data_IF_619607513863
#
_entry.id   IF_619607513863
#
_cell.length_a   1.000
_cell.length_b   1.000
_cell.length_c   1.000
_cell.angle_alpha   90.00
_cell.angle_beta   90.00
_cell.angle_gamma   90.00
#
_symmetry.space_group_name_H-M   'P 1'
#
loop_
_entity.id
_entity.type
_entity.pdbx_description
1 polymer ?
#
# COMPACT_ATOMS: atom_id res chain seq x y z
N UNK A 1 15.28 3.93 -24.31
CA UNK A 1 14.01 2.84 -25.12
C UNK A 1 14.97 3.09 -26.64
N UNK A 2 15.68 3.76 -26.80
CA UNK A 2 16.14 4.46 -28.29
C UNK A 2 16.61 3.50 -29.23
N UNK A 3 17.54 2.16 -28.80
CA UNK A 3 17.45 1.09 -29.48
C UNK A 3 16.37 -0.46 -29.37
N UNK A 4 15.15 0.06 -29.23
CA UNK A 4 13.83 -0.66 -29.10
C UNK A 4 12.76 -0.10 -29.93
N UNK A 5 12.66 0.30 -31.21
CA UNK A 5 11.30 0.78 -31.87
C UNK A 5 10.52 0.03 -31.72
N UNK A 6 10.49 -1.04 -31.55
CA UNK A 6 9.19 -1.95 -31.49
C UNK A 6 8.39 -1.94 -30.37
N UNK A 7 9.03 -2.06 -28.86
CA UNK A 7 9.03 -1.91 -27.86
C UNK A 7 7.95 -0.34 -27.35
N UNK A 8 8.73 0.44 -27.97
CA UNK A 8 8.27 2.23 -28.08
C UNK A 8 6.84 2.08 -28.84
N UNK A 9 6.74 1.53 -29.72
CA UNK A 9 5.59 1.57 -30.11
C UNK A 9 4.09 1.09 -29.95
N UNK A 10 4.71 -0.32 -29.61
CA UNK A 10 3.68 -1.32 -28.12
C UNK A 10 3.42 -0.61 -26.96
N UNK A 11 4.26 0.14 -26.48
CA UNK A 11 4.02 1.03 -25.15
C UNK A 11 3.21 2.44 -25.75
N UNK A 12 3.91 2.67 -27.21
CA UNK A 12 3.02 3.88 -27.49
C UNK A 12 1.07 3.67 -27.40
N UNK A 13 0.84 2.40 -28.16
CA UNK A 13 -0.39 1.88 -28.46
C UNK A 13 -0.78 1.48 -26.85
N UNK A 14 -0.39 1.30 -26.16
CA UNK A 14 -0.96 1.14 -24.72
C UNK A 14 -1.17 2.19 -24.24
N UNK A 15 -0.57 3.30 -23.96
CA UNK A 15 -0.56 4.51 -23.39
C UNK A 15 -1.75 5.48 -23.80
N UNK A 16 -1.79 5.35 -25.28
CA UNK A 16 -2.50 6.43 -26.31
C UNK A 16 -3.72 5.49 -25.78
N UNK A 17 -4.30 4.14 -25.77
CA UNK A 17 -5.72 3.77 -25.55
C UNK A 17 -5.85 3.53 -23.52
N UNK A 18 -5.06 3.82 -22.89
CA UNK A 18 -5.26 4.22 -21.49
C UNK A 18 -5.43 5.73 -21.83
N UNK A 19 -5.00 6.33 -22.18
CA UNK A 19 -5.77 7.69 -22.57
C UNK A 19 -6.79 8.27 -22.61
N UNK A 20 -7.66 7.23 -23.71
CA UNK A 20 -8.56 7.43 -24.58
C UNK A 20 -9.88 6.83 -23.30
N UNK A 21 -9.83 5.73 -22.39
CA UNK A 21 -10.23 4.77 -22.12
C UNK A 21 -10.62 5.36 -20.40
N UNK A 22 -9.20 5.63 -20.07
CA UNK A 22 -8.89 6.38 -18.48
C UNK A 22 -8.50 7.92 -18.34
N UNK A 23 -9.80 8.98 -18.47
CA UNK A 23 -9.52 10.25 -18.23
C UNK A 23 -8.59 10.37 -17.06
N UNK A 24 -7.54 10.69 -16.79
CA UNK A 24 -6.74 11.44 -15.84
C UNK A 24 -5.84 10.44 -15.36
N UNK A 25 -5.74 9.67 -16.28
CA UNK A 25 -4.86 8.53 -15.16
C UNK A 25 -3.26 8.17 -15.84
N UNK A 26 -3.32 9.09 -16.96
CA UNK A 26 -1.51 9.02 -17.76
C UNK A 26 -0.77 9.59 -16.85
N UNK A 27 -1.33 10.75 -15.87
CA UNK A 27 -0.37 11.17 -14.65
C UNK A 27 -0.16 10.37 -13.68
N UNK A 28 -0.21 9.07 -13.61
CA UNK A 28 -0.10 7.70 -12.91
C UNK A 28 0.90 6.95 -13.75
N UNK A 29 1.20 7.28 -14.83
CA UNK A 29 2.41 6.30 -14.89
C UNK A 29 3.91 7.19 -15.17
N UNK A 30 4.47 7.06 -13.92
CA UNK A 30 6.07 7.63 -13.74
C UNK A 30 7.35 7.14 -14.71
N UNK A 31 7.09 5.84 -14.99
CA UNK A 31 8.51 5.38 -15.57
C UNK A 31 8.25 4.30 -16.45
N UNK A 32 8.54 4.34 -17.72
CA UNK A 32 8.44 3.37 -18.39
C UNK A 32 9.94 2.61 -18.29
N UNK A 33 10.16 1.17 -17.76
CA UNK A 33 11.18 0.54 -18.43
C UNK A 33 11.33 -0.95 -18.85
N UNK A 34 12.13 -0.57 -19.78
CA UNK A 34 12.33 -2.22 -20.71
C UNK A 34 12.99 -3.35 -19.54
N UNK A 35 11.96 -4.69 -19.87
CA UNK A 35 12.09 -5.83 -19.51
C UNK A 35 13.22 -6.36 -20.67
N UNK A 36 14.71 -6.84 -20.17
CA UNK A 36 15.22 -7.65 -20.40
C UNK A 36 15.05 -9.18 -19.56
N UNK A 37 14.81 -10.47 -20.52
CA UNK A 37 14.46 -11.55 -20.19
C UNK A 37 15.74 -12.14 -19.74
N UNK A 38 17.07 -11.36 -20.00
CA UNK A 38 18.09 -11.92 -19.56
C UNK A 38 18.43 -11.83 -17.79
N UNK A 39 17.70 -11.23 -17.54
CA UNK A 39 17.91 -11.37 -15.61
C UNK A 39 17.32 -12.45 -14.61
N UNK A 40 16.48 -13.41 -15.78
CA UNK A 40 15.42 -13.64 -14.94
C UNK A 40 15.36 -15.27 -15.81
N UNK A 41 15.50 -16.72 -15.11
CA UNK A 41 15.36 -17.95 -15.47
C UNK A 41 13.72 -17.30 -16.23
N UNK A 42 13.85 -18.22 -17.88
CA UNK A 42 12.99 -18.36 -18.53
C UNK A 42 11.93 -20.07 -18.62
N UNK A 43 10.60 -19.10 -17.79
CA UNK A 43 9.73 -20.43 -17.24
C UNK A 43 8.43 -19.81 -18.69
N UNK A 44 8.10 -20.94 -19.60
CA UNK A 44 7.42 -20.97 -20.52
C UNK A 44 6.03 -21.46 -19.57
N UNK A 45 4.83 -20.76 -20.29
CA UNK A 45 3.88 -21.06 -19.57
C UNK A 45 3.16 -22.59 -19.24
N UNK A 46 3.82 -23.85 -20.14
CA UNK A 46 3.34 -25.38 -20.18
C UNK A 46 4.29 -25.45 -18.75
N UNK A 47 5.92 -25.05 -18.56
CA UNK A 47 6.82 -25.53 -17.17
C UNK A 47 5.71 -24.69 -16.39
N UNK A 48 5.26 -23.44 -15.99
CA UNK A 48 4.82 -22.97 -15.14
C UNK A 48 3.32 -23.40 -14.55
N UNK A 49 2.58 -23.94 -15.28
CA UNK A 49 1.47 -25.10 -15.64
C UNK A 49 2.15 -26.51 -14.86
N UNK A 50 2.96 -27.14 -15.59
CA UNK A 50 3.29 -28.44 -14.91
C UNK A 50 3.99 -28.44 -13.58
N UNK A 51 4.54 -27.47 -13.31
CA UNK A 51 5.52 -27.12 -11.69
C UNK A 51 3.85 -26.63 -10.85
N UNK A 52 2.73 -26.27 -11.32
CA UNK A 52 1.60 -26.21 -10.41
C UNK A 52 1.96 -25.06 -9.48
N UNK A 53 2.94 -23.73 -10.27
CA UNK A 53 3.46 -22.44 -9.70
C UNK A 53 2.23 -21.59 -8.62
N UNK A 54 1.20 -21.09 -9.59
CA UNK A 54 0.04 -20.11 -9.36
C UNK A 54 -1.36 -21.02 -9.52
N UNK A 55 -1.80 -22.51 -10.03
CA UNK A 55 -2.65 -22.87 -10.28
C UNK A 55 -2.39 -24.42 -10.71
N UNK A 56 -3.10 -25.29 -9.67
CA UNK A 56 -3.42 -26.43 -9.50
C UNK A 56 -4.17 -27.31 -10.79
N UNK A 57 -3.11 -28.24 -11.71
CA UNK A 57 -3.47 -28.68 -13.04
C UNK A 57 -4.58 -29.76 -13.23
N UNK A 58 -5.21 -30.19 -11.71
CA UNK A 58 -6.55 -31.03 -11.44
C UNK A 58 -8.01 -30.34 -11.82
N UNK A 59 -7.41 -28.96 -10.42
CA UNK A 59 -8.33 -28.37 -10.43
C UNK A 59 -8.81 -26.96 -10.75
N UNK A 60 -8.11 -26.72 -11.42
CA UNK A 60 -7.88 -25.18 -12.05
C UNK A 60 -7.49 -24.08 -11.21
N UNK A 61 -7.83 -24.17 -9.94
CA UNK A 61 -8.03 -23.00 -8.73
C UNK A 61 -6.24 -23.26 -8.54
N UNK A 62 -6.41 -22.08 -7.77
CA UNK A 62 -5.45 -21.60 -6.99
C UNK A 62 -4.78 -23.29 -5.35
N UNK A 63 -5.73 -23.43 -5.09
CA UNK A 63 -5.54 -24.27 -4.35
C UNK A 63 -4.98 -26.05 -5.10
N UNK A 64 -3.61 -25.81 -4.14
CA UNK A 64 -3.06 -27.18 -4.47
C UNK A 64 -1.75 -26.74 -5.55
N UNK A 65 -1.87 -25.38 -5.88
CA UNK A 65 -0.72 -24.99 -6.51
C UNK A 65 0.75 -24.70 -5.05
N UNK A 66 2.01 -24.15 -5.48
CA UNK A 66 3.52 -24.24 -4.80
C UNK A 66 2.89 -22.79 -3.71
N UNK A 67 2.33 -21.79 -4.93
CA UNK A 67 1.98 -20.46 -4.47
C UNK A 67 1.04 -20.28 -2.94
N UNK A 68 0.11 -21.51 -3.15
CA UNK A 68 -0.86 -21.51 -2.13
C UNK A 68 -0.20 -22.07 -0.85
N UNK A 69 0.95 -22.80 -1.12
CA UNK A 69 1.27 -23.21 0.30
C UNK A 69 2.45 -22.62 1.05
N UNK A 70 3.53 -21.38 -0.29
CA UNK A 70 4.75 -20.56 0.28
C UNK A 70 4.00 -19.12 0.42
N UNK A 71 2.46 -18.80 0.11
CA UNK A 71 2.44 -17.34 0.75
C UNK A 71 1.51 -17.17 2.13
N UNK A 72 2.21 -16.91 2.85
CA UNK A 72 1.88 -16.70 4.07
C UNK A 72 2.17 -15.53 4.55
N UNK A 73 1.82 -14.67 3.39
CA UNK A 73 2.29 -13.49 3.51
C UNK A 73 1.45 -12.39 4.32
N UNK A 74 2.25 -11.47 4.99
CA UNK A 74 1.16 -10.68 6.17
C UNK A 74 0.47 -9.43 5.69
N UNK A 75 0.71 -8.87 4.38
CA UNK A 75 0.45 -7.94 3.30
C UNK A 75 -0.19 -8.16 1.80
N UNK A 76 -1.48 -7.74 1.31
CA UNK A 76 -1.37 -8.24 -0.33
C UNK A 76 -0.35 -7.96 -0.62
N UNK A 77 0.13 -6.81 -0.83
CA UNK A 77 1.43 -6.26 -1.59
C UNK A 77 2.38 -7.55 -1.40
N UNK A 78 2.57 -8.22 0.08
CA UNK A 78 3.71 -9.43 0.23
C UNK A 78 3.40 -10.07 -0.39
N UNK A 79 2.10 -10.79 -0.77
CA UNK A 79 1.74 -12.21 -1.62
C UNK A 79 1.85 -11.89 -3.10
N UNK A 80 1.52 -10.10 -3.93
CA UNK A 80 1.99 -10.13 -5.12
C UNK A 80 3.41 -9.55 -5.55
N UNK A 81 4.45 -9.75 -4.49
CA UNK A 81 5.62 -9.63 -4.81
C UNK A 81 5.71 -10.85 -5.08
N UNK A 82 5.89 -11.93 -3.84
CA UNK A 82 6.11 -13.21 -3.94
C UNK A 82 5.73 -14.41 -4.97
N UNK A 83 4.55 -13.74 -5.54
CA UNK A 83 3.99 -14.52 -6.88
C UNK A 83 4.60 -13.78 -7.83
N UNK A 84 5.02 -12.64 -8.05
CA UNK A 84 5.77 -12.01 -9.23
C UNK A 84 7.65 -12.55 -8.82
N UNK A 85 8.12 -12.60 -7.73
CA UNK A 85 9.02 -13.83 -7.50
C UNK A 85 9.24 -14.79 -7.97
N UNK A 86 8.34 -15.74 -8.06
CA UNK A 86 8.08 -16.64 -8.52
C UNK A 86 7.86 -17.53 -9.99
N UNK A 87 7.15 -16.53 -10.46
CA UNK A 87 7.29 -16.22 -12.34
C UNK A 87 8.29 -15.60 -12.69
N UNK A 88 8.99 -15.06 -11.86
CA UNK A 88 10.68 -14.39 -12.67
C UNK A 88 11.82 -14.82 -11.61
N UNK A 89 12.17 -16.14 -11.14
CA UNK A 89 13.16 -16.77 -10.43
C UNK A 89 14.24 -15.43 -11.32
N UNK A 90 15.03 -15.18 -10.38
CA UNK A 90 16.59 -14.54 -10.69
C UNK A 90 17.61 -15.19 -11.20
N UNK A 91 18.16 -14.69 -11.74
CA UNK A 91 19.69 -15.43 -12.35
C UNK A 91 20.46 -14.64 -11.88
N UNK A 92 20.80 -13.28 -10.96
CA UNK A 92 21.92 -12.60 -10.28
C UNK A 92 22.14 -13.05 -9.21
N UNK A 93 23.66 -13.89 -8.96
CA UNK A 93 23.73 -14.22 -7.76
C UNK A 93 23.73 -13.29 -6.80
N UNK A 94 24.23 -11.86 -7.08
CA UNK A 94 24.36 -11.49 -6.13
C UNK A 94 23.12 -10.61 -5.14
N UNK A 95 22.10 -10.53 -5.88
CA UNK A 95 20.78 -10.66 -5.51
C UNK A 95 20.00 -11.47 -5.22
N UNK A 96 20.22 -12.65 -5.57
CA UNK A 96 20.13 -13.71 -4.49
C UNK A 96 21.00 -14.39 -3.22
N UNK A 97 22.03 -13.99 -3.18
CA UNK A 97 22.73 -14.21 -1.96
C UNK A 97 21.78 -12.96 -0.95
N UNK A 98 22.14 -11.56 -1.09
CA UNK A 98 21.27 -10.32 -0.24
C UNK A 98 20.16 -10.75 -0.08
N UNK A 99 19.42 -11.87 -0.92
CA UNK A 99 17.99 -12.59 -0.18
C UNK A 99 18.03 -13.25 0.79
N UNK A 100 18.84 -14.13 0.70
CA UNK A 100 19.37 -15.30 1.07
C UNK A 100 19.79 -14.86 2.73
N UNK A 101 20.95 -14.05 2.70
CA UNK A 101 21.31 -13.34 3.86
C UNK A 101 20.19 -12.59 4.81
N UNK A 102 19.24 -12.09 4.17
CA UNK A 102 17.94 -11.47 4.89
C UNK A 102 17.25 -12.36 5.34
N UNK A 103 16.87 -13.62 4.29
CA UNK A 103 16.16 -14.78 5.01
C UNK A 103 16.94 -15.39 6.07
N UNK A 104 18.00 -15.60 6.21
CA UNK A 104 19.02 -16.29 7.41
C UNK A 104 19.32 -15.36 8.61
N UNK A 105 18.87 -14.25 9.13
CA UNK A 105 18.98 -13.02 9.65
C UNK A 105 17.71 -13.24 10.53
N UNK A 106 16.46 -12.88 9.59
CA UNK A 106 14.96 -13.62 10.37
C UNK A 106 15.11 -14.77 10.58
N UNK A 107 15.64 -15.98 10.22
CA UNK A 107 15.62 -17.22 10.57
C UNK A 107 16.00 -17.73 12.01
N UNK A 108 17.26 -17.77 12.31
CA UNK A 108 18.29 -17.26 13.57
C UNK A 108 17.83 -16.33 14.39
N UNK A 109 16.89 -15.81 14.38
CA UNK A 109 16.24 -14.85 14.82
C UNK A 109 14.74 -14.54 15.30
N UNK A 110 14.59 -15.39 16.02
CA UNK A 110 13.09 -15.73 15.76
C UNK A 110 11.99 -14.85 16.76
N UNK A 111 12.56 -13.92 17.67
CA UNK A 111 12.25 -12.86 18.30
C UNK A 111 11.50 -11.66 17.46
N UNK A 112 12.95 -11.36 16.82
CA UNK A 112 12.59 -10.22 15.56
C UNK A 112 11.69 -10.61 14.24
N UNK A 113 11.65 -11.95 14.05
CA UNK A 113 11.07 -12.19 12.71
C UNK A 113 9.45 -12.14 13.84
N UNK A 114 8.82 -12.74 14.87
CA UNK A 114 7.62 -12.86 15.25
C UNK A 114 6.94 -11.23 15.46
N UNK A 115 7.81 -10.65 15.70
CA UNK A 115 7.55 -9.04 15.90
C UNK A 115 7.21 -7.99 14.59
N UNK A 116 8.08 -8.63 13.86
CA UNK A 116 7.83 -7.95 12.44
C UNK A 116 6.53 -8.62 11.78
N UNK A 117 6.46 -10.25 11.51
CA UNK A 117 5.16 -10.61 11.46
C UNK A 117 3.85 -9.88 11.87
N UNK A 118 4.08 -9.63 13.39
CA UNK A 118 2.98 -9.26 14.32
C UNK A 118 2.49 -7.70 13.44
N UNK A 119 3.91 -7.04 13.52
CA UNK A 119 3.31 -5.38 13.10
C UNK A 119 3.21 -5.80 11.32
N UNK A 120 3.18 -6.34 10.55
CA UNK A 120 3.37 -6.29 9.11
C UNK A 120 1.58 -6.94 8.67
N UNK A 121 1.58 -7.73 9.96
CA UNK A 121 0.08 -7.83 9.94
C UNK A 121 -1.16 -6.69 10.36
N UNK A 122 -1.27 -5.98 10.70
CA UNK A 122 -1.66 -4.44 11.15
C UNK A 122 -1.45 -3.61 9.28
N UNK A 123 -0.58 -3.70 8.66
CA UNK A 123 -0.58 -2.72 7.55
C UNK A 123 -1.69 -3.11 5.97
N UNK A 124 -1.80 -2.33 6.44
CA UNK A 124 -2.80 -2.54 4.79
C UNK A 124 -2.35 -2.28 3.76
N UNK A 125 -2.78 -2.64 2.38
CA UNK A 125 -2.10 -2.97 0.83
C UNK A 125 -2.18 -1.23 0.57
N UNK A 126 -0.94 -0.72 1.08
CA UNK A 126 0.16 0.69 0.35
C UNK A 126 0.04 0.65 -0.62
N UNK A 127 0.01 -0.35 -1.50
CA UNK A 127 0.44 0.20 -2.84
C UNK A 127 -0.97 0.26 -3.46
N UNK A 128 -1.93 -0.16 -3.47
CA UNK A 128 -3.36 0.33 -3.44
C UNK A 128 -4.01 1.60 -3.11
N UNK A 129 -3.52 1.53 -1.78
CA UNK A 129 -3.51 3.42 -1.09
C UNK A 129 -3.22 4.18 -1.60
N UNK A 130 -2.44 4.34 -2.32
CA UNK A 130 -0.86 5.04 -2.83
C UNK A 130 -1.53 5.05 -4.30
N UNK A 131 -2.07 4.35 -5.08
CA UNK A 131 -2.50 4.77 -6.52
C UNK A 131 -4.30 5.06 -5.89
N UNK A 132 -4.64 4.75 -5.43
CA UNK A 132 -6.23 5.78 -5.01
C UNK A 132 -5.32 7.41 -4.46
N UNK A 133 -4.78 7.27 -3.59
CA UNK A 133 -4.33 8.74 -3.72
C UNK A 133 -4.05 9.43 -4.60
N UNK A 134 -3.60 8.81 -5.96
CA UNK A 134 -2.77 9.83 -6.78
C UNK A 134 -3.77 9.75 -7.36
N UNK A 135 -5.00 9.29 -7.53
CA UNK A 135 -5.93 9.22 -8.06
C UNK A 135 -6.90 10.29 -7.96
N UNK A 136 -6.81 10.58 -7.00
CA UNK A 136 -8.02 11.66 -5.96
C UNK A 136 -9.18 10.99 -6.37
N UNK A 137 -9.36 9.89 -5.32
CA UNK A 137 -10.37 9.01 -4.94
C UNK A 137 -10.11 8.28 -4.21
N UNK A 138 -9.53 8.32 -2.95
CA UNK A 138 -9.02 7.77 -2.20
C UNK A 138 -10.16 8.60 -0.52
N UNK A 139 -11.11 7.65 -0.29
CA UNK A 139 -11.89 8.01 0.70
C UNK A 139 -10.89 8.62 2.24
N UNK A 140 -11.40 8.86 2.80
CA UNK A 140 -11.18 9.48 4.33
C UNK A 140 -10.63 8.36 5.45
N UNK A 141 -11.36 7.47 5.52
CA UNK A 141 -10.96 5.96 5.99
C UNK A 141 -9.39 5.45 5.15
N UNK A 142 -9.70 5.26 3.97
CA UNK A 142 -8.16 5.22 3.56
C UNK A 142 -7.10 6.00 3.92
N UNK A 143 -7.04 7.32 3.87
CA UNK A 143 -5.79 8.20 4.35
C UNK A 143 -5.60 7.63 5.56
N UNK A 144 -6.42 7.18 6.87
CA UNK A 144 -6.09 7.06 8.38
C UNK A 144 -5.44 5.00 7.78
N UNK A 145 -6.05 4.70 7.25
CA UNK A 145 -5.53 3.79 7.39
C UNK A 145 -4.02 3.56 6.41
N UNK A 146 -3.73 4.55 5.36
CA UNK A 146 -2.37 4.88 5.07
C UNK A 146 -1.43 5.10 6.40
N UNK A 147 -1.87 6.29 6.77
CA UNK A 147 -1.49 6.85 8.57
C UNK A 147 -1.01 5.75 9.18
N UNK A 148 -2.13 4.70 10.04
CA UNK A 148 -1.40 4.14 10.48
C UNK A 148 -0.79 2.53 10.24
N UNK A 149 -0.34 2.27 8.93
CA UNK A 149 0.46 1.67 8.05
C UNK A 149 1.91 2.21 7.95
N UNK A 150 1.33 3.48 7.59
CA UNK A 150 3.08 4.47 7.78
C UNK A 150 3.65 4.47 9.06
N UNK A 151 2.96 4.33 10.12
CA UNK A 151 3.31 3.91 11.58
C UNK A 151 4.14 3.08 11.89
N UNK A 152 3.66 1.97 11.57
CA UNK A 152 4.51 0.62 11.92
C UNK A 152 5.86 0.75 10.81
N UNK A 153 6.23 1.59 9.90
CA UNK A 153 7.96 1.64 9.42
C UNK A 153 8.71 1.76 10.19
N UNK A 154 8.93 2.54 11.15
CA UNK A 154 9.63 3.07 12.32
C UNK A 154 10.08 2.24 13.29
N UNK A 155 9.01 1.31 13.82
CA UNK A 155 8.89 0.62 14.57
C UNK A 155 9.17 -1.29 14.13
N UNK A 156 9.30 -1.03 12.77
CA UNK A 156 9.91 -2.52 11.69
C UNK A 156 11.36 -2.14 11.59
N UNK A 157 11.70 -0.93 11.53
CA UNK A 157 13.11 -0.17 11.58
C UNK A 157 13.88 -0.71 13.14
N UNK A 158 12.77 -0.50 14.37
CA UNK A 158 13.59 -0.57 15.52
C UNK A 158 14.37 -2.23 16.02
N UNK A 159 12.89 -2.53 15.18
CA UNK A 159 13.42 -4.36 15.10
C UNK A 159 14.71 -4.86 14.66
N UNK A 160 14.92 -4.50 13.57
CA UNK A 160 16.50 -4.32 12.40
C UNK A 160 17.37 -4.30 13.05
N UNK A 161 17.32 -2.86 13.81
CA UNK A 161 18.09 -2.24 14.55
C UNK A 161 18.87 -2.56 16.12
N UNK A 162 17.60 -3.43 16.61
CA UNK A 162 18.05 -3.66 17.94
C UNK A 162 18.66 -5.01 18.62
N UNK A 163 19.37 -5.50 16.93
CA UNK A 163 19.77 -7.15 17.92
C UNK A 163 21.34 -6.27 17.40
N UNK A 164 21.69 -5.65 17.54
CA UNK A 164 23.59 -5.32 16.77
C UNK A 164 23.65 -4.72 15.60
N UNK A 165 24.56 -3.98 15.18
CA UNK A 165 24.49 -3.33 13.84
C UNK A 165 25.38 -4.44 13.14
N UNK A 166 24.50 -5.65 12.13
CA UNK A 166 24.68 -6.61 11.66
C UNK A 166 24.26 -5.91 10.12
N UNK A 167 25.54 -5.46 9.17
CA UNK A 167 25.28 -4.19 8.42
C UNK A 167 24.83 -5.63 7.03
N UNK A 168 24.47 -6.93 7.16
CA UNK A 168 24.39 -7.85 6.39
C UNK A 168 22.73 -7.87 5.62
N UNK A 169 21.73 -7.00 6.67
CA UNK A 169 20.97 -6.45 6.52
C UNK A 169 19.90 -5.05 6.41
N UNK A 170 21.39 -4.48 6.55
CA UNK A 170 20.80 -2.84 6.67
C UNK A 170 20.61 -2.34 5.76
N UNK A 171 20.52 -2.51 4.51
CA UNK A 171 19.77 -2.38 2.97
C UNK A 171 18.45 -2.07 3.40
N UNK A 172 17.71 -3.14 3.71
CA UNK A 172 16.32 -3.37 4.17
C UNK A 172 15.54 -2.06 5.25
N UNK A 173 16.71 -1.57 6.58
CA UNK A 173 16.53 -0.37 6.85
C UNK A 173 16.37 0.82 6.03
N UNK A 174 17.56 1.00 5.39
CA UNK A 174 17.58 2.07 3.90
C UNK A 174 16.19 2.32 3.39
N UNK A 175 15.81 1.05 2.96
CA UNK A 175 14.47 1.36 1.81
C UNK A 175 13.00 1.18 2.84
N UNK A 176 12.87 1.54 4.24
CA UNK A 176 12.53 1.46 5.02
C UNK A 176 12.54 3.40 5.34
N UNK A 177 11.55 3.84 4.93
CA UNK A 177 11.47 5.37 4.98
C UNK A 177 9.73 5.77 6.04
N UNK A 178 9.99 6.12 6.88
CA UNK A 178 8.87 6.23 7.82
C UNK A 178 7.91 7.28 7.67
N UNK A 179 8.33 8.67 6.52
CA UNK A 179 7.52 9.03 5.92
C UNK A 179 6.86 10.13 6.49
N UNK A 180 7.57 10.75 7.79
CA UNK A 180 6.81 11.07 9.39
C UNK A 180 5.74 12.21 9.06
N UNK A 181 6.34 13.42 7.44
CA UNK A 181 5.36 14.49 7.30
C UNK A 181 3.78 14.16 6.59
N UNK A 182 3.98 12.89 6.16
CA UNK A 182 2.78 12.76 6.02
C UNK A 182 1.65 11.83 7.11
N UNK A 183 2.14 11.05 8.19
CA UNK A 183 2.13 10.88 9.13
C UNK A 183 1.40 12.18 9.94
N UNK A 184 2.28 12.84 10.16
CA UNK A 184 1.33 14.13 11.00
C UNK A 184 0.58 14.70 10.55
N UNK A 185 0.55 15.01 9.03
CA UNK A 185 -0.47 15.70 8.05
C UNK A 185 -1.73 15.38 8.26
N UNK A 186 -1.64 13.47 7.90
CA UNK A 186 -3.26 13.17 8.20
C UNK A 186 -3.79 12.98 9.58
N UNK A 187 -2.56 12.55 10.51
CA UNK A 187 -2.87 12.75 12.20
C UNK A 187 -4.15 14.59 12.71
N UNK A 188 -2.93 15.14 12.14
CA UNK A 188 -3.91 16.70 12.13
C UNK A 188 -5.06 17.17 11.61
N UNK A 189 -4.84 16.44 10.09
CA UNK A 189 -5.99 16.76 9.35
C UNK A 189 -7.56 16.01 9.94
N UNK A 190 -7.40 14.77 9.80
CA UNK A 190 -8.31 13.88 10.09
C UNK A 190 -8.85 13.31 10.85
N UNK A 191 -9.94 13.14 11.50
CA UNK A 191 -10.42 12.39 12.45
C UNK A 191 -10.13 10.76 12.60
N UNK A 192 -9.98 10.38 13.80
CA UNK A 192 -9.26 8.62 14.05
C UNK A 192 -10.19 7.86 13.32
N UNK A 193 -11.49 7.95 13.37
CA UNK A 193 -12.63 7.07 13.08
C UNK A 193 -13.60 8.14 11.58
N UNK A 194 -12.69 8.31 10.59
CA UNK A 194 -13.48 8.99 9.69
C UNK A 194 -15.25 8.35 9.12
N UNK A 195 -15.80 9.13 8.76
CA UNK A 195 -17.09 8.44 8.13
C UNK A 195 -16.97 8.15 7.00
N UNK A 196 -17.17 6.91 5.97
CA UNK A 196 -16.74 6.68 4.84
C UNK A 196 -17.53 7.32 3.64
N UNK A 197 -18.65 8.38 3.93
CA UNK A 197 -18.78 9.22 3.40
C UNK A 197 -18.22 10.88 3.59
N UNK A 198 -17.72 11.28 2.60
CA UNK A 198 -17.08 12.85 2.53
C UNK A 198 -18.54 13.20 2.38
N UNK A 199 -19.54 13.57 2.03
CA UNK A 199 -20.95 14.23 1.65
C UNK A 199 -21.11 14.06 3.22
N UNK A 200 -21.52 13.47 4.48
CA UNK A 200 -22.27 13.79 5.68
C UNK A 200 -21.06 14.19 6.52
N UNK A 201 -19.70 14.94 6.37
CA UNK A 201 -19.36 15.66 7.37
C UNK A 201 -18.59 14.64 8.02
N UNK A 202 -17.90 15.53 9.00
CA UNK A 202 -17.10 14.62 10.30
C UNK A 202 -15.70 14.08 9.68
N UNK A 203 -15.31 14.26 8.90
CA UNK A 203 -13.95 14.20 8.84
C UNK A 203 -12.28 15.23 9.06
N UNK A 204 -12.80 16.32 8.76
CA UNK A 204 -11.70 17.34 9.14
C UNK A 204 -11.65 17.38 10.85
N UNK A 205 -10.53 17.52 11.15
CA UNK A 205 -10.38 17.43 12.72
C UNK A 205 -10.76 18.73 12.90
N UNK A 206 -11.23 19.40 14.09
CA UNK A 206 -11.14 20.40 15.07
C UNK A 206 -9.62 20.65 14.90
N UNK A 207 -9.19 22.03 14.88
CA UNK A 207 -8.18 22.59 14.55
C UNK A 207 -7.18 22.94 13.44
N UNK A 208 -8.04 21.83 12.66
CA UNK A 208 -7.06 21.91 11.61
C UNK A 208 -7.37 23.39 10.23
N UNK A 209 -8.45 23.83 10.07
CA UNK A 209 -8.86 25.37 9.53
C UNK A 209 -9.62 25.82 10.52
N UNK A 210 -9.54 26.95 10.95
CA UNK A 210 -9.86 27.93 11.80
C UNK A 210 -11.35 28.04 10.52
N UNK A 211 -11.54 28.14 9.37
CA UNK A 211 -12.73 28.99 8.52
C UNK A 211 -13.87 27.66 8.65
N UNK A 212 -13.22 26.52 8.39
CA UNK A 212 -14.16 25.11 8.67
C UNK A 212 -14.79 24.78 10.03
N UNK A 213 -13.97 25.32 11.09
CA UNK A 213 -14.31 25.40 12.67
C UNK A 213 -15.30 26.51 12.58
N UNK A 214 -14.89 27.74 12.20
CA UNK A 214 -16.11 29.05 12.10
C UNK A 214 -17.27 28.43 11.50
N UNK A 215 -17.38 27.62 10.56
CA UNK A 215 -18.74 27.70 10.15
C UNK A 215 -19.71 26.55 10.64
N UNK A 216 -18.66 25.66 11.57
CA UNK A 216 -19.12 24.54 11.97
C UNK A 216 -20.11 25.06 13.44
N UNK A 217 -19.02 26.22 13.87
CA UNK A 217 -19.63 26.84 14.73
C UNK A 217 -20.98 27.81 14.91
N UNK A 218 -21.22 28.50 13.52
CA UNK A 218 -22.18 28.94 13.34
C UNK A 218 -23.57 28.34 13.09
N UNK A 219 -23.43 26.71 12.36
CA UNK A 219 -24.29 26.10 12.14
C UNK A 219 -24.82 25.25 13.31
N UNK A 220 -23.83 25.33 14.04
CA UNK A 220 -24.08 24.62 15.24
C UNK A 220 -24.79 25.72 16.59
N UNK A 221 -25.09 26.78 16.54
CA UNK A 221 -25.29 28.08 17.01
C UNK A 221 -26.29 27.98 16.50
N UNK A 222 -27.11 28.29 15.47
CA UNK A 222 -28.02 28.15 14.71
C UNK A 222 -29.36 27.23 14.51
N UNK A 223 -28.81 25.76 14.74
CA UNK A 223 -29.25 24.61 15.04
C UNK A 223 -29.79 24.64 16.77
N UNK A 224 -28.97 25.52 17.97
CA UNK A 224 -29.63 25.48 18.96
C UNK A 224 -30.34 26.61 18.95
N UNK A 225 -30.40 27.92 18.29
CA UNK A 225 -31.04 28.86 18.35
C UNK A 225 -32.41 28.46 18.41
N UNK A 226 -32.71 28.14 16.65
CA UNK A 226 -34.11 26.84 16.34
C UNK A 226 -34.90 26.45 17.50
N UNK A 227 -33.68 25.71 18.05
CA UNK A 227 -34.05 24.37 18.93
C UNK A 227 -34.65 24.88 20.26
N UNK A 228 -33.82 26.14 20.49
CA UNK A 228 -34.91 27.06 22.22
C UNK A 228 -35.94 27.54 21.45
N UNK A 229 -35.98 28.12 20.18
CA UNK A 229 -37.36 29.07 20.08
C UNK A 229 -38.26 28.08 19.81
N UNK A 230 -38.39 26.75 19.34
CA UNK A 230 -39.25 25.75 19.51
C UNK A 230 -39.50 25.41 20.87
N UNK A 231 -38.78 25.19 21.69
CA UNK A 231 -38.96 24.93 22.96
C UNK A 231 -40.33 26.09 23.95
N UNK A 232 -39.82 27.41 23.52
CA UNK A 232 -40.41 28.58 24.29
C UNK A 232 -41.76 28.67 23.53
N UNK A 233 -42.01 28.60 21.87
CA UNK A 233 -43.37 28.75 21.10
C UNK A 233 -43.81 27.12 21.91
N UNK A 234 -43.48 25.99 22.42
CA UNK A 234 -44.54 24.90 22.84
C UNK A 234 -44.85 25.10 24.26
N UNK A 235 -43.87 25.60 25.29
CA UNK A 235 -43.90 26.34 26.30
C UNK A 235 -45.31 27.59 26.99
N UNK A 236 -45.51 28.20 25.81
CA UNK A 236 -46.68 29.05 25.97
C UNK A 236 -47.98 28.83 25.16
N UNK A 237 -48.24 27.59 24.34
CA UNK A 237 -49.18 27.23 23.90
C UNK A 237 -49.70 26.14 24.69
#
# INVERSE_FOLDING_TARGET
CAHLPLAVSAAGAIIHYVAETQKGVLGQLNRLSTYATDNFMALDVQTQRNLELFQSARTGTNAGSLLSVVDLTKTPMGGRLLRRWMGQPLLDLAELTRRQDAIGWFVDRSLARNQAISLLGGVADLERLINRVRGEIAIPRELVALRRSLETVPRVREIIEGDGDDSTIGWLKDELKPCQEVVDLIAEALVDEPSSSLGEGGVIRTGFSEDLDSLRLASGNAKKYLANMERQERERT
#
